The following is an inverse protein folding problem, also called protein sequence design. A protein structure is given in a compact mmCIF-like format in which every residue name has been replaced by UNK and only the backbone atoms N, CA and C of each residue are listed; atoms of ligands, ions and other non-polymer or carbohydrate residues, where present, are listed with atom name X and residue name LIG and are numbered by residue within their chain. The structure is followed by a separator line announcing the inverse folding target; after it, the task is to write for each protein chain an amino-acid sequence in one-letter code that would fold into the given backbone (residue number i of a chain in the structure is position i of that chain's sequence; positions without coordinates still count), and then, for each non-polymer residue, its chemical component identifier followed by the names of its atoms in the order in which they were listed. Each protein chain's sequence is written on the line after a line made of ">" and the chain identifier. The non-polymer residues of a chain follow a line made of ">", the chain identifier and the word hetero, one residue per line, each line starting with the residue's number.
data_IF_243118094042
#
_entry.id   IF_243118094042
#
_cell.length_a   1.000
_cell.length_b   1.000
_cell.length_c   1.000
_cell.angle_alpha   90.00
_cell.angle_beta   90.00
_cell.angle_gamma   90.00
#
_symmetry.space_group_name_H-M   'P 1'
#
loop_
_entity.id
_entity.type
_entity.pdbx_description
1 polymer ?
#
# COMPACT_ATOMS: atom_id res chain seq x y z
N UNK A 1 -4.89 -8.97 -8.68
CA UNK A 1 -4.67 -8.19 -7.29
C UNK A 1 -3.41 -7.14 -7.76
N UNK A 2 -2.65 -7.96 -8.43
CA UNK A 2 -1.21 -7.17 -8.78
C UNK A 2 -1.52 -5.87 -9.35
N UNK A 3 -1.05 -4.63 -9.73
CA UNK A 3 -1.37 -3.31 -9.63
C UNK A 3 -0.27 -2.87 -10.71
N UNK A 4 -0.18 -1.90 -11.30
CA UNK A 4 1.11 -0.79 -12.20
C UNK A 4 0.60 0.26 -11.76
N UNK A 5 1.06 1.30 -11.05
CA UNK A 5 0.59 2.50 -11.20
C UNK A 5 1.44 3.41 -11.78
N UNK A 6 2.05 4.54 -11.46
CA UNK A 6 2.87 5.85 -12.65
C UNK A 6 4.83 5.78 -11.85
N UNK A 7 4.86 4.62 -11.08
CA UNK A 7 6.07 4.13 -10.67
C UNK A 7 6.34 4.68 -9.75
N UNK A 8 5.67 5.60 -8.66
CA UNK A 8 6.34 6.17 -7.42
C UNK A 8 5.80 5.71 -6.09
N UNK A 9 5.51 4.68 -6.15
CA UNK A 9 4.72 3.79 -4.85
C UNK A 9 3.41 4.63 -3.76
N UNK A 10 3.13 5.85 -4.26
CA UNK A 10 2.27 6.16 -3.16
C UNK A 10 1.36 5.55 -2.86
N UNK A 11 0.14 5.01 -3.42
CA UNK A 11 -0.83 4.09 -2.96
C UNK A 11 -0.24 3.43 -1.77
N UNK A 12 1.37 2.70 -2.10
CA UNK A 12 1.71 1.86 -1.21
C UNK A 12 1.84 1.98 -0.11
N UNK A 13 3.16 3.38 -0.02
CA UNK A 13 2.85 3.90 1.44
C UNK A 13 1.82 4.71 1.60
N UNK A 14 0.83 5.77 1.36
CA UNK A 14 0.04 5.72 1.73
C UNK A 14 -1.05 4.55 2.54
N UNK A 15 -1.04 3.63 2.03
CA UNK A 15 -1.61 1.50 2.38
C UNK A 15 -1.00 1.48 4.13
N UNK A 16 0.26 2.02 3.66
CA UNK A 16 1.49 1.91 4.81
C UNK A 16 0.92 2.56 6.05
N UNK A 17 1.14 3.37 5.75
CA UNK A 17 0.57 4.57 6.80
C UNK A 17 -0.53 4.86 7.71
N UNK A 18 -1.82 3.78 6.63
CA UNK A 18 -2.75 3.93 7.32
C UNK A 18 -3.11 2.38 8.13
N UNK A 19 -2.21 1.59 8.00
CA UNK A 19 -1.76 0.61 8.62
C UNK A 19 -0.99 0.90 10.04
N UNK A 20 0.44 1.71 9.76
CA UNK A 20 1.33 2.02 11.00
C UNK A 20 0.23 2.75 12.16
N UNK A 21 -1.02 3.45 11.88
CA UNK A 21 -1.61 4.19 12.60
C UNK A 21 -2.58 3.63 13.20
N UNK A 22 -2.51 1.90 12.56
CA UNK A 22 -3.73 1.38 13.43
C UNK A 22 -5.40 1.69 12.59
N UNK A 23 -5.91 2.27 11.73
CA UNK A 23 -7.04 2.90 11.00
C UNK A 23 -7.47 1.74 10.20
N UNK A 24 -6.74 0.72 9.24
CA UNK A 24 -7.00 -0.39 8.89
C UNK A 24 -6.25 -1.61 8.83
N UNK A 25 -6.71 -2.75 8.43
CA UNK A 25 -6.17 -4.01 9.20
C UNK A 25 -5.94 -4.41 7.19
N UNK A 26 -5.69 -6.18 7.83
CA UNK A 26 -6.41 -7.24 6.46
C UNK A 26 -7.06 -7.32 6.23
N UNK A 27 -7.88 -7.37 7.33
CA UNK A 27 -9.67 -7.43 6.90
C UNK A 27 -10.02 -6.14 6.04
N UNK A 28 -9.45 -4.70 6.10
CA UNK A 28 -10.10 -3.73 5.29
C UNK A 28 -10.08 -4.63 3.61
N UNK A 29 -11.42 -4.20 3.12
CA UNK A 29 -10.98 -4.45 2.12
C UNK A 29 -10.94 -3.33 0.79
N UNK A 30 -9.50 -3.79 0.34
CA UNK A 30 -9.38 -3.35 -1.13
C UNK A 30 -10.00 -3.04 -2.75
N UNK A 31 -10.53 -2.53 -2.94
CA UNK A 31 -11.15 -2.30 -4.38
C UNK A 31 -10.24 -0.87 -5.19
N UNK A 32 -10.53 -1.35 -6.40
CA UNK A 32 -10.22 -0.32 -7.68
C UNK A 32 -10.92 -0.72 -9.03
N UNK A 33 -11.07 0.94 -9.79
CA UNK A 33 -11.41 1.13 -10.90
C UNK A 33 -10.98 1.21 -11.64
N UNK A 34 -10.78 0.33 -12.80
CA UNK A 34 -9.91 0.49 -14.20
C UNK A 34 -10.95 0.29 -15.85
N UNK A 35 -10.49 0.20 -16.77
CA UNK A 35 -11.22 0.14 -17.82
C UNK A 35 -11.12 -1.63 -18.59
N UNK A 36 -11.72 -2.49 -18.70
CA UNK A 36 -11.48 -3.59 -19.56
C UNK A 36 -10.24 -3.85 -19.90
N UNK A 37 -9.88 -3.11 -21.00
CA UNK A 37 -8.44 -3.28 -21.34
C UNK A 37 -7.38 -3.05 -20.19
N UNK A 38 -7.36 -2.79 -19.01
CA UNK A 38 -6.17 -2.95 -17.93
C UNK A 38 -6.33 -4.54 -17.41
N UNK A 39 -6.77 -4.59 -17.59
CA UNK A 39 -7.31 -6.18 -17.09
C UNK A 39 -6.39 -6.94 -17.70
N UNK A 40 -5.36 -7.38 -17.58
CA UNK A 40 -4.08 -8.56 -17.87
C UNK A 40 -3.90 -9.96 -17.29
N UNK A 41 -3.52 -10.94 -17.87
CA UNK A 41 -3.75 -11.84 -17.21
C UNK A 41 -2.62 -12.22 -15.86
N UNK A 42 -1.16 -11.26 -15.72
CA UNK A 42 -0.57 -10.90 -14.72
C UNK A 42 0.31 -10.00 -14.77
N UNK A 43 0.63 -9.51 -13.41
CA UNK A 43 1.41 -8.42 -12.69
C UNK A 43 2.13 -8.87 -11.81
N UNK A 44 3.71 -8.56 -12.56
CA UNK A 44 4.85 -9.18 -11.12
C UNK A 44 4.06 -8.46 -9.74
N UNK A 45 4.01 -8.79 -8.32
CA UNK A 45 4.08 -7.93 -7.28
C UNK A 45 5.28 -8.69 -6.16
N UNK A 46 5.70 -6.77 -6.12
CA UNK A 46 7.02 -6.89 -4.90
C UNK A 46 6.32 -7.50 -3.54
N UNK A 47 7.68 -7.37 -2.93
CA UNK A 47 7.40 -7.58 -1.43
C UNK A 47 6.72 -5.90 -0.91
N UNK A 48 6.78 -4.91 -1.08
CA UNK A 48 6.70 -3.67 -0.96
C UNK A 48 5.14 -2.90 -1.22
N UNK A 49 4.58 -3.69 -2.26
CA UNK A 49 3.32 -3.51 -3.30
C UNK A 49 2.11 -4.12 -2.41
N UNK A 50 0.61 -3.61 -2.65
CA UNK A 50 -0.24 -3.39 -1.80
C UNK A 50 -0.91 -4.56 -2.74
N UNK A 51 -1.46 -6.07 -2.82
CA UNK A 51 -2.27 -6.19 -3.23
C UNK A 51 -3.88 -6.00 -2.85
N UNK A 52 -4.36 -5.61 -4.80
CA UNK A 52 -6.62 -5.70 -4.23
C UNK A 52 -6.95 -6.45 -4.35
N UNK A 53 -8.65 -6.31 -3.82
CA UNK A 53 -8.90 -7.32 -3.40
C UNK A 53 -9.99 -7.86 -4.51
N UNK A 54 -10.59 -6.90 -4.94
CA UNK A 54 -11.67 -6.56 -6.51
C UNK A 54 -11.37 -5.23 -7.33
N UNK A 55 -11.60 -5.84 -8.08
CA UNK A 55 -11.24 -4.85 -9.70
C UNK A 55 -12.83 -4.38 -10.07
N UNK A 56 -12.77 -3.62 -10.27
CA UNK A 56 -14.21 -2.85 -10.72
C UNK A 56 -14.09 -2.78 -12.26
N UNK A 57 -14.59 -3.19 -13.71
CA UNK A 57 -14.44 -2.51 -14.84
C UNK A 57 -15.84 -2.26 -15.26
N UNK A 58 -16.39 -1.52 -16.00
CA UNK A 58 -17.76 -0.92 -16.72
C UNK A 58 -18.64 -2.42 -17.26
N UNK A 59 -17.67 -3.48 -17.85
CA UNK A 59 -18.50 -5.04 -17.53
C UNK A 59 -18.63 -5.96 -16.48
N UNK A 60 -18.05 -6.12 -15.28
CA UNK A 60 -17.85 -6.95 -14.79
C UNK A 60 -17.09 -6.43 -13.16
N UNK A 61 -17.36 -6.90 -12.18
CA UNK A 61 -16.78 -6.97 -10.97
C UNK A 61 -15.74 -8.28 -11.07
N UNK A 62 -14.43 -8.52 -10.56
CA UNK A 62 -13.38 -9.23 -10.20
C UNK A 62 -12.79 -9.40 -8.90
N UNK A 63 -13.40 -10.91 -8.16
CA UNK A 63 -12.58 -11.18 -7.12
C UNK A 63 -11.36 -11.37 -6.93
N UNK A 64 -10.48 -10.99 -6.60
CA UNK A 64 -9.02 -11.71 -6.30
C UNK A 64 -8.65 -12.24 -5.16
N UNK A 65 -7.48 -13.27 -5.35
CA UNK A 65 -6.82 -14.15 -4.42
C UNK A 65 -6.58 -12.81 -3.67
N UNK A 66 -6.64 -13.57 -1.92
CA UNK A 66 -6.15 -12.75 -0.65
C UNK A 66 -4.55 -13.09 -0.99
N UNK A 67 -3.46 -12.21 -0.66
CA UNK A 67 -1.95 -12.27 -0.87
C UNK A 67 -1.58 -11.06 0.33
N UNK A 68 -0.66 -11.38 1.13
CA UNK A 68 0.06 -10.80 2.12
C UNK A 68 0.05 -9.37 1.89
N UNK A 69 -0.11 -8.59 2.43
CA UNK A 69 0.31 -6.74 2.25
C UNK A 69 1.32 -6.76 3.73
N UNK A 70 2.08 -5.96 3.55
CA UNK A 70 2.61 -4.92 4.46
C UNK A 70 1.55 -4.50 5.69
N UNK A 71 2.72 -4.58 7.12
CA UNK A 71 1.89 -4.52 8.09
C UNK A 71 1.82 -3.00 9.18
N UNK A 72 2.64 -2.49 7.89
CA UNK A 72 2.85 -0.97 8.63
C UNK A 72 4.15 -0.15 7.46
N UNK A 73 4.98 0.58 7.57
CA UNK A 73 5.68 1.51 7.06
C UNK A 73 6.76 0.72 6.89
N UNK A 74 7.55 0.29 5.75
CA UNK A 74 8.67 -0.55 5.56
C UNK A 74 9.69 0.89 5.68
N UNK A 75 10.54 0.65 6.98
CA UNK A 75 10.91 2.28 7.14
C UNK A 75 12.70 2.27 6.57
N UNK A 76 13.04 1.03 5.73
CA UNK A 76 14.12 0.89 4.81
C UNK A 76 14.05 1.14 3.95
N UNK A 77 13.20 1.42 3.20
CA UNK A 77 12.68 1.49 1.90
C UNK A 77 12.22 3.67 2.06
N UNK A 78 11.87 3.36 2.91
CA UNK A 78 11.97 5.45 2.83
C UNK A 78 12.92 6.37 2.97
N UNK A 79 12.85 6.54 1.74
CA UNK A 79 14.17 7.50 0.79
C UNK A 79 14.10 9.34 2.08
N UNK A 80 14.80 9.54 2.19
CA UNK A 80 14.99 11.11 2.43
C UNK A 80 14.12 11.96 1.69
N UNK A 81 13.85 11.99 0.35
CA UNK A 81 13.51 12.67 0.00
C UNK A 81 11.84 12.59 -0.35
N UNK A 82 11.16 11.20 0.23
CA UNK A 82 9.88 10.71 0.69
C UNK A 82 10.10 11.56 2.23
N UNK A 83 10.46 11.46 3.15
CA UNK A 83 10.73 12.64 3.99
C UNK A 83 10.46 13.80 3.94
N UNK A 84 10.81 14.49 2.81
CA UNK A 84 10.80 15.55 2.49
C UNK A 84 9.47 16.31 1.84
N UNK A 85 8.72 15.24 1.34
CA UNK A 85 7.54 15.77 -0.03
C UNK A 85 6.00 14.86 0.89
N UNK A 86 6.53 13.92 2.43
CA UNK A 86 5.00 13.44 2.66
C UNK A 86 5.78 13.45 4.25
N UNK A 87 4.73 14.80 4.58
CA UNK A 87 5.19 15.37 6.13
C UNK A 87 5.12 14.28 6.96
N UNK A 88 3.83 13.40 6.93
CA UNK A 88 3.25 12.95 7.86
C UNK A 88 4.26 11.47 8.75
N UNK A 89 5.03 11.17 7.11
CA UNK A 89 6.19 9.85 7.89
C UNK A 89 7.47 10.55 8.29
N UNK A 90 7.39 11.94 8.43
CA UNK A 90 8.46 12.32 9.69
C UNK A 90 8.12 12.48 10.81
N UNK A 91 6.68 12.72 11.11
CA UNK A 91 6.16 12.77 12.30
C UNK A 91 5.88 11.22 13.08
N UNK A 92 5.52 10.15 11.78
CA UNK A 92 5.56 9.07 12.21
C UNK A 92 6.82 8.25 12.75
N UNK A 93 8.17 8.63 12.01
CA UNK A 93 9.37 7.72 12.50
C UNK A 93 9.53 8.52 14.28
N UNK A 94 9.47 9.89 13.81
CA UNK A 94 9.39 10.14 15.49
C UNK A 94 9.13 9.24 16.82
N UNK A 95 8.03 8.78 16.56
CA UNK A 95 7.12 8.49 17.23
C UNK A 95 7.50 7.08 17.34
N UNK A 96 7.77 6.31 16.11
CA UNK A 96 8.39 4.68 16.12
C UNK A 96 9.60 4.68 17.03
N UNK A 97 10.73 5.96 16.70
CA UNK A 97 12.02 5.93 17.46
C UNK A 97 12.21 5.86 19.35
N UNK A 98 10.99 7.09 19.25
CA UNK A 98 10.52 7.16 20.78
C UNK A 98 9.65 5.36 21.57
N UNK A 99 8.87 4.94 20.84
CA UNK A 99 8.62 3.38 21.46
C UNK A 99 10.22 2.69 21.21
N UNK A 100 10.94 2.54 20.68
CA UNK A 100 11.91 1.78 20.56
C UNK A 100 12.98 2.48 21.32
N UNK A 101 12.52 3.27 21.63
CA UNK A 101 13.86 3.86 23.23
C UNK A 101 13.51 3.52 24.73
N UNK A 102 12.17 2.80 24.41
CA UNK A 102 11.32 2.97 25.66
C UNK A 102 11.34 1.58 25.91
N UNK A 103 11.48 0.35 25.53
CA UNK A 103 12.00 -0.74 25.66
C UNK A 103 13.23 -0.88 25.74
#
# INVERSE_FOLDING_TARGET
>A
GGRIGKGHGYSDIEYAILREVGVISDETPLATTVHDLQVVPYIPIQENDVPIDIIVTPTRVIRCPKRPRPKGVIWSMVSGEMLKSISILRDLKKVNRKSHEKN
#
